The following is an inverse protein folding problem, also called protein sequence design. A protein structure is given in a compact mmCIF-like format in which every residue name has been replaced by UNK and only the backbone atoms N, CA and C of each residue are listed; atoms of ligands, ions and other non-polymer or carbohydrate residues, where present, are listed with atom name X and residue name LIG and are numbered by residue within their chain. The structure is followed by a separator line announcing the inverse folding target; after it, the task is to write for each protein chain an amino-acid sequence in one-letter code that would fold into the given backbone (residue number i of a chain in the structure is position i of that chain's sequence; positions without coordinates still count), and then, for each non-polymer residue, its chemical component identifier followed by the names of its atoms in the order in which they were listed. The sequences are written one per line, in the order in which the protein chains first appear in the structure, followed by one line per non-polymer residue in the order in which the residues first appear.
data_IF_342859186591
#
_entry.id   IF_342859186591
#
_cell.length_a   1.000
_cell.length_b   1.000
_cell.length_c   1.000
_cell.angle_alpha   90.00
_cell.angle_beta   90.00
_cell.angle_gamma   90.00
#
_symmetry.space_group_name_H-M   'P 1'
#
loop_
_entity.id
_entity.type
_entity.pdbx_description
1 polymer ?
#
# COMPACT_ATOMS: atom_id res chain seq x y z
N UNK A 1 -3.79 -51.58 50.55
CA UNK A 1 -3.10 -51.57 49.79
C UNK A 1 -2.36 -50.56 49.56
N UNK A 2 -1.16 -50.38 49.73
CA UNK A 2 -0.50 -49.21 49.64
C UNK A 2 0.89 -49.24 48.20
N UNK A 3 0.83 -47.80 48.20
CA UNK A 3 1.57 -47.39 47.17
C UNK A 3 1.71 -45.82 47.19
N UNK A 4 2.78 -45.99 47.75
CA UNK A 4 3.29 -43.84 47.94
C UNK A 4 4.28 -43.72 46.31
N UNK A 5 4.04 -42.24 46.37
CA UNK A 5 5.45 -41.86 46.20
C UNK A 5 5.21 -40.62 45.43
N UNK A 6 5.30 -39.33 45.94
CA UNK A 6 6.37 -38.49 45.88
C UNK A 6 6.47 -37.37 44.69
N UNK A 7 6.39 -36.07 45.51
CA UNK A 7 6.80 -35.04 43.94
C UNK A 7 5.53 -33.35 45.01
N UNK A 8 6.59 -33.05 45.91
CA UNK A 8 7.48 -33.00 46.29
C UNK A 8 7.47 -31.35 45.63
N UNK A 9 7.41 -30.59 45.59
CA UNK A 9 7.07 -28.59 45.63
C UNK A 9 8.36 -28.13 46.55
N UNK A 10 9.12 -27.65 45.74
CA UNK A 10 10.67 -27.05 45.65
C UNK A 10 9.71 -25.90 45.86
N UNK A 11 9.81 -25.43 47.57
CA UNK A 11 9.77 -24.04 48.08
C UNK A 11 11.43 -23.78 48.37
N UNK A 12 11.95 -23.06 47.85
CA UNK A 12 12.72 -22.03 47.85
C UNK A 12 13.76 -21.48 46.75
N UNK A 13 13.52 -19.78 47.12
CA UNK A 13 14.45 -19.19 46.18
C UNK A 13 16.18 -19.50 46.25
N UNK A 14 16.20 -19.55 45.25
CA UNK A 14 17.69 -19.10 44.76
C UNK A 14 18.04 -17.95 44.14
N UNK A 15 18.46 -17.20 44.54
CA UNK A 15 18.89 -15.66 43.28
C UNK A 15 19.90 -15.91 42.52
N UNK A 16 18.41 -15.68 41.38
CA UNK A 16 18.86 -15.73 39.85
C UNK A 16 19.27 -14.05 40.05
N UNK A 17 20.32 -13.78 40.36
CA UNK A 17 21.59 -12.59 40.02
C UNK A 17 21.08 -12.37 38.47
N UNK A 18 20.09 -11.44 37.78
CA UNK A 18 20.02 -11.49 36.55
C UNK A 18 21.31 -10.23 36.67
N UNK A 19 22.18 -10.46 36.49
CA UNK A 19 23.22 -9.98 36.59
C UNK A 19 23.41 -9.57 34.82
N UNK A 20 22.89 -8.37 34.21
CA UNK A 20 23.47 -7.68 33.05
C UNK A 20 24.46 -8.57 32.54
N UNK A 21 24.27 -9.39 31.47
CA UNK A 21 25.57 -9.62 30.23
C UNK A 21 25.83 -8.20 29.92
N UNK A 22 26.79 -7.37 30.70
CA UNK A 22 27.62 -6.30 29.77
C UNK A 22 28.62 -7.59 29.14
N UNK A 23 28.13 -7.49 28.18
CA UNK A 23 29.13 -8.26 26.88
C UNK A 23 30.13 -6.93 27.04
N UNK A 24 31.23 -6.84 27.98
CA UNK A 24 32.82 -6.48 28.48
C UNK A 24 33.44 -7.46 27.20
N UNK A 25 33.46 -6.60 25.83
CA UNK A 25 34.67 -7.99 25.02
C UNK A 25 35.72 -6.71 25.87
N UNK A 26 36.27 -7.68 26.50
CA UNK A 26 37.62 -8.09 27.18
C UNK A 26 38.71 -7.32 25.37
N UNK A 27 38.78 -6.14 26.03
CA UNK A 27 39.61 -5.27 25.68
C UNK A 27 40.79 -5.54 26.40
N UNK A 28 41.82 -5.86 26.17
CA UNK A 28 43.05 -5.66 26.40
C UNK A 28 43.80 -7.32 25.76
N UNK A 29 44.64 -7.71 24.65
CA UNK A 29 45.79 -6.88 24.57
C UNK A 29 46.55 -6.72 23.20
N UNK A 30 47.20 -5.76 22.61
CA UNK A 30 48.06 -5.32 21.73
C UNK A 30 47.27 -4.37 20.09
N UNK A 31 47.49 -3.27 20.68
CA UNK A 31 46.89 -2.26 19.32
C UNK A 31 47.59 -2.66 18.17
N UNK A 32 47.22 -3.61 17.12
CA UNK A 32 47.05 -3.41 15.93
C UNK A 32 46.60 -1.68 14.91
N UNK A 33 47.09 -0.75 16.00
CA UNK A 33 46.20 0.34 14.80
C UNK A 33 46.78 -0.10 13.06
N UNK A 34 45.00 -0.49 12.93
CA UNK A 34 44.58 -0.05 11.54
C UNK A 34 44.35 1.20 10.87
N UNK A 35 45.48 1.84 10.78
CA UNK A 35 45.45 2.94 9.90
C UNK A 35 44.44 2.67 8.79
N UNK A 36 42.88 3.03 8.70
CA UNK A 36 42.43 3.80 7.53
C UNK A 36 43.66 4.44 6.88
N UNK A 37 44.46 3.48 5.62
CA UNK A 37 44.75 4.10 4.67
C UNK A 37 43.72 4.96 3.65
N UNK A 38 43.28 5.93 3.60
CA UNK A 38 42.78 6.83 3.03
C UNK A 38 43.89 7.07 1.63
N UNK A 39 43.30 6.09 0.55
CA UNK A 39 43.94 6.14 -1.25
C UNK A 39 43.33 7.18 -1.48
N UNK A 40 43.79 8.22 -1.17
CA UNK A 40 44.35 9.57 -2.46
C UNK A 40 44.83 10.54 -1.86
N UNK A 41 45.93 10.08 -1.04
CA UNK A 41 47.12 11.73 -0.74
C UNK A 41 48.31 10.87 -1.85
N UNK A 42 47.85 11.66 -2.85
CA UNK A 42 49.66 11.22 -3.65
C UNK A 42 50.08 12.32 -3.52
N UNK A 43 50.85 12.00 -2.51
CA UNK A 43 52.47 12.09 -2.39
C UNK A 43 52.62 13.48 -2.88
N UNK A 44 53.06 14.27 -2.48
CA UNK A 44 53.67 15.48 -2.69
C UNK A 44 55.17 15.27 -1.96
N UNK A 45 55.97 14.58 -3.27
CA UNK A 45 57.26 14.40 -3.26
C UNK A 45 57.49 13.98 -4.91
N UNK A 46 57.83 14.75 -5.69
CA UNK A 46 59.52 15.79 -6.11
C UNK A 46 58.74 17.26 -6.08
N UNK A 47 58.53 18.25 -5.76
CA UNK A 47 58.70 19.48 -6.21
C UNK A 47 60.28 19.36 -7.03
N UNK A 48 60.46 19.01 -8.16
CA UNK A 48 62.03 19.51 -8.62
C UNK A 48 61.18 20.92 -8.96
N UNK A 49 62.37 21.27 -8.77
CA UNK A 49 62.40 22.69 -9.73
C UNK A 49 62.77 22.67 -10.66
N UNK A 50 61.60 22.38 -11.57
CA UNK A 50 61.31 23.05 -13.16
C UNK A 50 61.17 25.12 -12.91
N UNK A 51 62.04 24.92 -13.27
CA UNK A 51 62.08 26.25 -13.78
C UNK A 51 62.11 26.05 -15.07
N UNK A 52 61.03 25.85 -15.32
CA UNK A 52 60.48 25.56 -16.51
C UNK A 52 59.68 27.20 -16.84
N UNK A 53 60.66 28.41 -16.93
CA UNK A 53 60.02 29.30 -17.67
C UNK A 53 59.13 29.16 -18.53
N UNK A 54 57.55 29.13 -18.06
CA UNK A 54 56.77 29.43 -18.92
C UNK A 54 56.76 30.72 -20.17
N UNK A 55 57.78 30.13 -21.24
CA UNK A 55 57.80 31.03 -22.13
C UNK A 55 56.63 31.09 -23.35
N UNK A 56 55.81 32.32 -22.24
CA UNK A 56 54.86 33.09 -22.77
C UNK A 56 55.18 33.37 -24.25
N UNK A 57 56.72 33.85 -24.77
CA UNK A 57 56.73 34.09 -26.45
C UNK A 57 56.46 32.84 -27.34
N UNK A 58 56.45 31.50 -26.89
CA UNK A 58 55.85 30.35 -27.62
C UNK A 58 54.55 30.61 -27.64
N UNK A 59 53.93 31.84 -28.63
CA UNK A 59 52.77 31.78 -28.92
C UNK A 59 51.99 30.63 -29.90
N UNK A 60 52.20 28.96 -28.92
CA UNK A 60 51.34 28.39 -29.78
C UNK A 60 49.98 29.02 -30.41
N UNK A 61 49.95 29.40 -31.90
CA UNK A 61 48.97 30.08 -32.49
C UNK A 61 47.61 28.90 -32.63
N UNK A 62 46.92 29.14 -31.90
CA UNK A 62 46.06 28.34 -31.63
C UNK A 62 45.44 28.36 -33.27
N UNK A 63 45.81 26.95 -34.08
CA UNK A 63 45.02 26.91 -35.36
C UNK A 63 43.79 27.04 -35.66
N UNK A 64 43.42 28.17 -36.27
CA UNK A 64 41.91 28.40 -36.55
C UNK A 64 40.80 27.29 -36.23
N UNK A 65 41.06 25.89 -37.07
CA UNK A 65 40.57 24.85 -36.81
C UNK A 65 40.46 24.62 -35.77
N UNK A 66 41.31 24.56 -34.60
CA UNK A 66 41.12 24.36 -33.08
C UNK A 66 40.28 24.93 -32.29
N UNK A 67 40.77 26.34 -32.54
CA UNK A 67 40.12 27.51 -31.86
C UNK A 67 38.74 27.06 -32.15
N UNK A 68 37.99 27.05 -33.63
CA UNK A 68 36.49 26.75 -34.18
C UNK A 68 36.08 25.55 -33.48
N UNK A 69 36.89 24.27 -33.14
CA UNK A 69 36.39 22.93 -32.80
C UNK A 69 35.89 23.16 -31.42
N UNK A 70 36.98 24.24 -30.70
CA UNK A 70 37.06 24.13 -29.35
C UNK A 70 35.39 24.70 -28.89
N UNK A 71 35.11 26.12 -29.72
CA UNK A 71 34.24 26.49 -29.22
C UNK A 71 33.38 26.26 -29.49
N UNK A 72 32.85 25.48 -30.69
CA UNK A 72 31.85 24.56 -30.87
C UNK A 72 31.99 23.55 -29.98
N UNK A 73 32.39 22.78 -29.22
CA UNK A 73 32.57 21.63 -28.12
C UNK A 73 31.71 22.36 -27.06
N UNK A 74 32.45 23.59 -26.70
CA UNK A 74 32.08 24.33 -25.49
C UNK A 74 30.20 24.43 -25.55
N UNK A 75 29.95 25.75 -26.70
CA UNK A 75 28.71 26.01 -27.09
C UNK A 75 27.79 24.52 -27.13
N UNK A 76 28.20 23.75 -27.62
CA UNK A 76 27.27 22.21 -27.64
C UNK A 76 27.16 22.05 -25.93
N UNK A 77 28.42 21.94 -25.23
CA UNK A 77 28.48 21.52 -23.81
C UNK A 77 27.04 22.76 -23.26
N UNK A 78 27.38 23.66 -23.48
CA UNK A 78 26.35 25.08 -22.57
C UNK A 78 25.04 24.76 -23.42
N UNK A 79 24.47 24.86 -24.44
CA UNK A 79 23.72 24.17 -24.55
C UNK A 79 22.86 22.95 -24.29
N UNK A 80 23.57 21.86 -24.33
CA UNK A 80 23.37 20.99 -23.23
C UNK A 80 23.07 20.76 -21.65
N UNK A 81 23.66 21.61 -20.96
CA UNK A 81 23.92 21.88 -19.89
C UNK A 81 22.48 22.50 -19.77
N UNK A 82 22.26 23.88 -20.64
CA UNK A 82 21.13 24.70 -20.11
C UNK A 82 19.64 23.81 -20.60
N UNK A 83 19.76 23.23 -21.51
CA UNK A 83 18.25 22.13 -21.69
C UNK A 83 17.88 20.88 -20.55
N UNK A 84 19.50 20.77 -19.73
CA UNK A 84 19.58 19.79 -18.42
C UNK A 84 18.75 20.55 -17.17
N UNK A 85 19.27 21.35 -17.22
CA UNK A 85 18.94 22.20 -16.00
C UNK A 85 17.38 23.06 -16.08
N UNK A 86 17.08 23.27 -17.25
CA UNK A 86 15.87 23.70 -17.39
C UNK A 86 14.73 22.59 -17.54
N UNK A 87 14.75 21.29 -18.04
CA UNK A 87 14.23 19.91 -17.50
C UNK A 87 14.31 19.80 -16.04
N UNK A 88 15.35 19.84 -15.50
CA UNK A 88 15.31 19.53 -13.96
C UNK A 88 14.85 20.66 -12.87
N UNK A 89 14.42 21.83 -13.76
CA UNK A 89 13.75 22.82 -13.11
C UNK A 89 11.96 22.58 -13.34
N UNK A 90 11.95 22.08 -14.37
CA UNK A 90 10.25 21.56 -14.76
C UNK A 90 9.58 20.52 -14.29
N UNK A 91 10.80 19.65 -14.13
CA UNK A 91 10.83 17.99 -13.66
C UNK A 91 10.15 18.63 -11.91
N UNK A 92 11.18 19.44 -11.12
CA UNK A 92 10.95 19.33 -10.35
C UNK A 92 9.56 20.60 -9.42
N UNK A 93 9.28 21.57 -10.23
CA UNK A 93 8.33 22.23 -10.39
C UNK A 93 6.80 21.19 -10.05
N UNK A 94 6.82 20.09 -11.30
CA UNK A 94 5.38 19.65 -11.48
C UNK A 94 5.45 18.64 -10.03
N UNK A 95 6.84 17.85 -9.48
CA UNK A 95 6.99 17.24 -8.69
C UNK A 95 6.54 17.77 -7.09
N UNK A 96 7.34 19.33 -6.78
CA UNK A 96 6.81 19.76 -5.93
C UNK A 96 5.38 20.34 -5.77
N UNK A 97 4.25 20.66 -7.00
CA UNK A 97 3.59 21.00 -7.25
C UNK A 97 2.32 19.82 -6.68
N UNK A 98 2.59 18.12 -6.81
CA UNK A 98 2.06 16.82 -7.09
C UNK A 98 2.18 16.92 -5.37
N UNK A 99 3.17 17.29 -4.97
CA UNK A 99 3.37 17.32 -3.38
C UNK A 99 2.69 18.05 -2.38
N UNK A 100 2.54 19.12 -3.08
CA UNK A 100 1.51 20.49 -2.22
C UNK A 100 0.34 19.54 -2.25
N UNK A 101 -0.32 19.52 -3.23
CA UNK A 101 -1.55 18.49 -3.31
C UNK A 101 -1.74 17.36 -2.59
N UNK A 102 -0.60 16.21 -2.42
CA UNK A 102 -0.56 15.28 -1.95
C UNK A 102 -0.87 15.55 -0.36
N UNK A 103 -0.15 16.43 0.27
CA UNK A 103 -0.45 16.89 1.12
C UNK A 103 -1.52 16.39 2.07
N UNK A 104 -2.57 17.12 1.56
CA UNK A 104 -3.83 17.38 2.06
C UNK A 104 -5.01 15.71 2.47
N UNK A 105 -4.20 14.39 1.37
CA UNK A 105 -4.88 12.85 1.41
C UNK A 105 -3.89 12.60 2.02
N UNK A 106 -2.13 12.29 2.55
CA UNK A 106 -1.59 12.28 2.77
C UNK A 106 -1.66 11.33 3.83
N UNK A 107 -2.39 12.31 5.47
CA UNK A 107 -2.65 11.53 6.54
C UNK A 107 -3.77 10.58 6.45
N UNK A 108 -4.93 10.29 6.04
CA UNK A 108 -5.84 10.10 5.67
C UNK A 108 -5.60 8.54 4.95
N UNK A 109 -4.63 8.50 3.78
CA UNK A 109 -3.96 7.71 2.96
C UNK A 109 -2.84 6.99 3.75
N UNK A 110 -2.25 7.50 4.76
CA UNK A 110 -1.22 6.61 5.57
C UNK A 110 -1.87 5.99 6.47
N UNK A 111 -3.03 6.31 7.28
CA UNK A 111 -4.26 5.52 7.89
C UNK A 111 -4.92 4.35 7.43
N UNK A 112 -5.23 4.46 6.10
CA UNK A 112 -5.88 3.50 5.31
C UNK A 112 -4.91 2.52 5.00
N UNK A 113 -3.45 2.67 4.62
CA UNK A 113 -2.31 2.15 4.32
C UNK A 113 -2.30 0.81 5.36
N UNK A 114 -1.97 1.78 6.53
CA UNK A 114 -1.43 1.01 7.72
C UNK A 114 -2.77 -0.30 8.08
N UNK A 115 -3.91 -0.05 7.92
CA UNK A 115 -4.73 -0.56 7.90
C UNK A 115 -4.96 -1.89 7.29
N UNK A 116 -4.96 -1.32 5.44
CA UNK A 116 -4.38 -2.31 4.49
C UNK A 116 -3.17 -3.52 4.99
N UNK A 117 -2.43 -2.85 5.47
CA UNK A 117 -1.12 -3.71 5.74
C UNK A 117 -1.40 -4.85 6.67
N UNK A 118 -2.17 -4.46 7.74
CA UNK A 118 -2.61 -4.97 8.85
C UNK A 118 -3.33 -6.37 8.41
N UNK A 119 -4.53 -5.72 6.69
CA UNK A 119 -5.39 -7.15 6.56
C UNK A 119 -4.62 -8.21 5.65
N UNK A 120 -3.55 -7.41 4.90
CA UNK A 120 -2.55 -8.58 4.07
C UNK A 120 -1.50 -9.40 4.85
N UNK A 121 -1.43 -8.87 6.14
CA UNK A 121 -0.48 -9.97 7.19
C UNK A 121 -1.41 -10.77 7.30
N UNK A 122 -2.88 -10.75 7.96
CA UNK A 122 -3.88 -11.38 8.36
C UNK A 122 -4.14 -12.46 7.17
N UNK A 123 -4.57 -11.89 5.84
CA UNK A 123 -4.68 -13.17 5.13
C UNK A 123 -3.32 -13.77 4.16
N UNK A 124 -2.19 -13.60 4.89
CA UNK A 124 -0.97 -14.11 4.67
C UNK A 124 -0.51 -15.42 5.84
N UNK A 125 -1.54 -15.13 7.16
CA UNK A 125 -1.34 -16.13 7.70
C UNK A 125 -2.47 -17.11 8.28
N UNK A 126 -3.04 -16.46 7.55
CA UNK A 126 -4.84 -17.72 7.32
C UNK A 126 -4.31 -18.44 6.50
N UNK A 127 -3.79 -18.07 5.37
CA UNK A 127 -3.30 -19.51 4.28
C UNK A 127 -2.10 -20.18 4.86
N UNK A 128 -1.19 -19.58 5.56
CA UNK A 128 -0.35 -20.76 6.31
C UNK A 128 -1.24 -21.23 7.68
N UNK A 129 -1.86 -21.40 8.43
CA UNK A 129 -2.87 -21.69 9.48
C UNK A 129 -3.53 -22.92 9.21
N UNK A 130 -3.70 -22.87 7.69
CA UNK A 130 -4.93 -23.91 7.35
C UNK A 130 -4.52 -25.07 7.93
N UNK A 131 -3.52 -25.42 8.53
CA UNK A 131 -2.83 -27.00 8.86
C UNK A 131 -3.06 -27.45 10.33
N UNK A 132 -3.19 -26.20 11.10
CA UNK A 132 -3.28 -26.07 12.80
C UNK A 132 -4.34 -25.48 13.83
N UNK A 133 -5.30 -26.00 13.68
CA UNK A 133 -6.46 -25.45 14.69
C UNK A 133 -6.89 -24.21 14.52
N UNK A 134 -8.18 -23.76 13.84
CA UNK A 134 -9.17 -23.05 14.00
C UNK A 134 -9.29 -22.53 15.48
N UNK A 135 -8.55 -21.67 15.51
CA UNK A 135 -8.46 -20.15 16.38
C UNK A 135 -9.52 -19.52 16.17
N UNK A 136 -10.86 -19.10 16.20
CA UNK A 136 -11.63 -17.79 16.10
C UNK A 136 -10.91 -16.37 16.04
N UNK A 137 -10.36 -16.21 15.04
CA UNK A 137 -9.97 -15.22 14.08
C UNK A 137 -10.62 -14.36 14.43
N UNK A 138 -11.70 -14.02 15.50
CA UNK A 138 -12.44 -12.89 16.01
C UNK A 138 -11.94 -11.51 15.90
N UNK A 139 -10.96 -10.90 15.39
CA UNK A 139 -10.35 -9.59 14.69
C UNK A 139 -11.08 -9.31 13.81
N UNK A 140 -12.40 -8.56 13.71
CA UNK A 140 -12.98 -7.86 13.12
C UNK A 140 -12.09 -7.09 11.82
N UNK A 141 -12.54 -7.32 10.98
CA UNK A 141 -11.25 -6.47 9.66
C UNK A 141 -11.58 -5.24 10.03
N UNK A 142 -9.90 -4.69 9.38
CA UNK A 142 -10.14 -3.84 9.34
C UNK A 142 -10.85 -2.41 8.63
N UNK A 143 -11.97 -2.16 9.19
CA UNK A 143 -12.85 -1.05 8.30
C UNK A 143 -12.49 0.25 8.02
N UNK A 144 -12.16 0.76 6.30
CA UNK A 144 -11.80 1.58 5.92
C UNK A 144 -12.96 2.38 5.68
N UNK A 145 -12.73 3.79 6.39
CA UNK A 145 -13.88 5.06 6.43
C UNK A 145 -13.30 6.04 5.29
N UNK A 146 -14.55 6.33 4.90
CA UNK A 146 -15.08 7.02 3.46
C UNK A 146 -13.91 8.37 3.10
N UNK A 147 -13.39 8.57 4.22
CA UNK A 147 -12.12 9.66 3.78
C UNK A 147 -10.91 9.29 3.84
N UNK A 148 -10.82 7.82 3.95
CA UNK A 148 -9.78 6.85 3.93
C UNK A 148 -9.41 6.05 2.34
N UNK A 149 -11.10 5.93 2.03
CA UNK A 149 -11.49 5.54 0.48
C UNK A 149 -11.14 6.70 -0.25
N UNK A 150 -11.59 7.60 -0.02
CA UNK A 150 -11.19 9.00 -0.99
C UNK A 150 -10.27 9.02 -1.24
N UNK A 151 -9.07 9.22 -0.15
CA UNK A 151 -7.09 9.47 0.03
C UNK A 151 -6.45 8.35 -0.66
N UNK A 152 -7.03 7.04 -0.34
CA UNK A 152 -6.58 6.39 -2.08
C UNK A 152 -6.81 6.79 -3.24
N UNK A 153 -7.84 7.16 -3.66
CA UNK A 153 -8.58 7.15 -4.72
C UNK A 153 -7.91 8.68 -5.27
N UNK A 154 -7.78 9.65 -4.93
CA UNK A 154 -6.93 10.65 -4.81
C UNK A 154 -5.54 10.47 -4.84
N UNK A 155 -4.95 9.99 -4.12
CA UNK A 155 -3.18 9.52 -4.52
C UNK A 155 -3.18 8.60 -5.54
N UNK A 156 -3.65 8.09 -5.93
CA UNK A 156 -3.63 7.07 -7.22
C UNK A 156 -3.88 8.31 -8.51
N UNK A 157 -4.52 9.24 -8.26
CA UNK A 157 -4.96 9.60 -9.42
C UNK A 157 -3.53 11.15 -9.70
N UNK A 158 -3.02 11.52 -8.50
CA UNK A 158 -1.65 12.13 -8.31
C UNK A 158 -0.44 11.20 -9.05
N UNK A 159 -0.68 9.54 -8.81
CA UNK A 159 0.67 8.48 -9.14
C UNK A 159 0.26 8.62 -10.73
N UNK A 160 -0.69 8.60 -11.09
CA UNK A 160 -0.65 8.80 -12.36
C UNK A 160 -0.53 9.61 -13.34
N UNK A 161 -0.70 10.99 -12.80
CA UNK A 161 -0.24 12.38 -13.48
C UNK A 161 1.39 12.57 -13.57
N UNK A 162 1.89 11.79 -12.10
CA UNK A 162 3.71 12.04 -11.96
C UNK A 162 3.77 10.63 -12.50
N UNK A 163 3.58 9.51 -13.37
CA UNK A 163 3.77 8.26 -14.58
C UNK A 163 3.31 9.21 -16.27
N UNK A 164 2.24 9.85 -16.71
CA UNK A 164 2.43 11.09 -17.31
C UNK A 164 3.55 11.91 -17.48
N UNK A 165 3.80 12.51 -16.33
CA UNK A 165 4.78 13.38 -16.54
C UNK A 165 6.32 13.03 -16.59
N UNK A 166 6.40 11.56 -16.21
CA UNK A 166 7.08 10.68 -16.44
C UNK A 166 7.39 9.93 -17.92
N UNK A 167 6.70 10.10 -18.82
CA UNK A 167 6.64 9.77 -19.95
C UNK A 167 6.91 11.10 -20.38
N UNK A 168 6.62 11.84 -20.20
CA UNK A 168 6.99 13.14 -21.24
C UNK A 168 8.49 13.73 -20.68
N UNK A 169 8.88 13.50 -19.39
CA UNK A 169 10.22 14.03 -19.19
C UNK A 169 11.15 13.08 -19.71
N UNK A 170 11.08 11.92 -19.58
CA UNK A 170 12.06 10.86 -19.95
C UNK A 170 12.89 10.80 -20.78
N UNK A 171 11.76 10.94 -22.47
CA UNK A 171 11.98 10.91 -23.53
C UNK A 171 12.66 12.21 -23.89
N UNK A 172 12.75 13.50 -23.61
CA UNK A 172 13.19 14.78 -23.45
C UNK A 172 14.72 14.65 -22.67
N UNK A 173 15.05 13.77 -21.73
CA UNK A 173 16.21 13.29 -21.17
C UNK A 173 17.26 13.05 -22.38
N UNK A 174 16.33 11.80 -22.66
CA UNK A 174 16.99 11.08 -23.28
C UNK A 174 17.47 11.41 -24.86
N UNK A 175 17.09 12.22 -25.16
CA UNK A 175 17.44 13.43 -26.41
C UNK A 175 18.48 14.04 -26.20
N UNK A 176 18.53 14.73 -25.06
CA UNK A 176 19.50 15.50 -23.94
C UNK A 176 21.05 14.88 -24.31
N UNK A 177 20.50 13.62 -24.06
CA UNK A 177 22.17 12.62 -23.77
C UNK A 177 22.96 11.83 -24.79
N UNK A 178 21.73 11.93 -26.28
CA UNK A 178 21.94 11.73 -27.25
C UNK A 178 21.98 9.60 -27.22
N UNK A 179 21.16 9.56 -26.39
CA UNK A 179 21.22 8.34 -26.63
C UNK A 179 19.25 8.15 -27.02
N UNK A 180 19.19 6.90 -27.77
CA UNK A 180 17.83 7.00 -29.12
C UNK A 180 16.57 6.92 -28.07
N UNK A 181 15.92 7.80 -27.81
CA UNK A 181 14.78 7.34 -27.12
C UNK A 181 13.77 6.21 -27.32
N UNK A 182 14.25 5.72 -25.85
CA UNK A 182 13.87 4.26 -25.73
C UNK A 182 12.15 4.43 -25.13
N UNK A 183 11.10 3.82 -25.67
CA UNK A 183 9.81 4.34 -25.34
C UNK A 183 9.94 3.97 -23.75
N UNK A 184 9.67 4.66 -22.26
CA UNK A 184 9.36 4.11 -21.44
C UNK A 184 8.83 3.38 -21.47
N UNK A 185 9.20 2.23 -20.90
CA UNK A 185 8.75 0.57 -21.23
C UNK A 185 7.57 0.82 -20.07
N UNK A 186 6.63 0.40 -20.77
CA UNK A 186 4.52 1.05 -20.67
C UNK A 186 4.67 0.30 -19.32
N UNK A 187 4.81 0.93 -18.32
CA UNK A 187 4.11 1.09 -16.74
C UNK A 187 2.50 0.29 -17.01
N UNK A 188 2.53 -1.04 -16.16
CA UNK A 188 1.52 -1.45 -16.50
C UNK A 188 0.19 -1.09 -16.77
N UNK A 189 -0.53 -1.31 -17.89
CA UNK A 189 -1.32 -0.95 -18.66
C UNK A 189 -2.68 -0.57 -17.57
N UNK A 190 -2.62 0.16 -16.77
CA UNK A 190 -3.84 0.55 -15.99
C UNK A 190 -4.99 1.10 -16.09
N UNK A 191 -5.71 1.20 -15.72
CA UNK A 191 -7.13 1.81 -16.37
C UNK A 191 -6.77 3.44 -15.69
N UNK A 192 -7.78 3.98 -17.04
CA UNK A 192 -7.66 5.52 -16.74
C UNK A 192 -8.18 6.18 -15.44
N UNK A 193 -7.96 7.13 -14.62
CA UNK A 193 -8.44 7.52 -13.62
C UNK A 193 -9.96 7.70 -13.65
N UNK A 194 -9.98 8.67 -14.30
CA UNK A 194 -11.74 8.71 -15.14
C UNK A 194 -13.26 7.71 -15.11
N UNK A 195 -12.32 6.42 -15.72
CA UNK A 195 -12.58 5.20 -15.73
C UNK A 195 -12.86 4.51 -14.07
N UNK A 196 -11.83 4.97 -13.62
CA UNK A 196 -11.80 3.94 -11.92
C UNK A 196 -12.82 5.20 -11.28
N UNK A 197 -12.87 6.12 -11.52
CA UNK A 197 -13.76 7.45 -10.44
C UNK A 197 -15.43 6.90 -10.85
N UNK A 198 -15.23 6.48 -12.14
CA UNK A 198 -16.79 6.04 -12.88
C UNK A 198 -17.37 5.36 -11.94
N UNK A 199 -16.47 3.66 -11.76
CA UNK A 199 -16.74 2.03 -11.42
C UNK A 199 -16.46 2.50 -10.12
N UNK A 200 -15.77 3.17 -9.12
CA UNK A 200 -15.52 3.51 -7.78
C UNK A 200 -17.32 4.60 -7.48
N UNK A 201 -17.89 5.35 -8.36
CA UNK A 201 -19.00 5.96 -7.71
C UNK A 201 -19.77 4.54 -7.84
N UNK A 202 -20.45 3.86 -9.38
CA UNK A 202 -21.58 2.42 -9.45
C UNK A 202 -21.81 1.92 -7.99
N UNK A 203 -20.66 1.80 -6.96
CA UNK A 203 -20.48 1.27 -5.93
C UNK A 203 -20.81 2.21 -4.70
N UNK A 204 -20.45 3.29 -4.79
CA UNK A 204 -20.43 4.33 -3.89
C UNK A 204 -19.60 4.06 -3.08
N UNK A 205 -18.22 4.07 -3.59
CA UNK A 205 -17.25 3.75 -2.70
C UNK A 205 -16.40 5.06 -1.67
N UNK A 206 -17.03 5.96 -2.29
CA UNK A 206 -16.42 7.67 -1.99
C UNK A 206 -17.11 8.25 -1.38
N UNK A 207 -18.56 7.89 -1.50
CA UNK A 207 -19.92 8.70 -1.83
C UNK A 207 -20.51 8.61 -0.42
N UNK A 208 -20.60 7.18 0.05
CA UNK A 208 -21.00 6.45 1.06
C UNK A 208 -20.15 5.91 2.56
N UNK A 209 -20.77 5.59 3.31
CA UNK A 209 -19.83 5.29 4.58
C UNK A 209 -19.59 3.68 4.32
N UNK A 210 -20.82 3.01 3.88
CA UNK A 210 -20.77 1.63 3.23
C UNK A 210 -20.96 1.36 1.46
N UNK A 211 -20.25 0.21 1.34
CA UNK A 211 -19.56 -0.04 0.24
C UNK A 211 -20.82 -0.60 -0.40
N UNK A 212 -21.39 -0.93 -2.10
CA UNK A 212 -22.66 -1.14 -1.96
C UNK A 212 -22.07 -2.48 -2.78
N UNK A 213 -22.51 -3.69 -2.60
CA UNK A 213 -22.29 -4.93 -3.13
C UNK A 213 -22.71 -5.94 -3.85
N UNK A 214 -24.45 -5.21 -3.91
CA UNK A 214 -25.29 -5.71 -4.71
C UNK A 214 -26.21 -4.47 -5.31
N UNK A 215 -26.97 -4.70 -6.34
CA UNK A 215 -28.34 -3.75 -7.10
C UNK A 215 -29.56 -4.31 -6.46
N UNK A 216 -29.85 -4.26 -5.11
CA UNK A 216 -30.44 -5.15 -4.62
C UNK A 216 -31.99 -3.71 -4.71
N UNK A 217 -33.11 -4.37 -5.53
CA UNK A 217 -34.06 -2.96 -5.53
C UNK A 217 -34.75 -3.58 -4.27
N UNK A 218 -34.57 -1.98 -4.03
CA UNK A 218 -35.65 -1.42 -2.88
C UNK A 218 -36.78 -2.25 -2.64
N UNK A 219 -37.22 -3.54 -1.68
CA UNK A 219 -38.73 -3.95 -1.92
C UNK A 219 -39.32 -3.07 -1.20
N UNK A 220 -40.31 -2.39 -2.40
CA UNK A 220 -41.68 -1.44 -1.96
C UNK A 220 -42.74 -2.42 -1.18
N UNK A 221 -42.87 -1.71 -0.59
CA UNK A 221 -43.94 -2.41 0.89
C UNK A 221 -45.38 -2.53 -0.31
N UNK A 222 -45.69 -4.17 -0.09
CA UNK A 222 -46.98 -4.63 -0.85
C UNK A 222 -46.65 -5.46 -2.71
N UNK A 223 -45.65 -4.95 -2.84
CA UNK A 223 -45.17 -6.09 -4.17
C UNK A 223 -44.61 -7.02 -4.02
N UNK A 224 -44.77 -8.46 -4.34
CA UNK A 224 -44.07 -9.81 -4.01
C UNK A 224 -42.83 -9.20 -5.12
N UNK A 225 -41.75 -9.55 -4.63
CA UNK A 225 -40.90 -9.15 -5.77
C UNK A 225 -40.70 -10.39 -6.69
N UNK A 226 -41.24 -9.33 -8.00
CA UNK A 226 -41.20 -10.30 -9.38
C UNK A 226 -40.12 -10.82 -9.76
N UNK A 227 -39.74 -12.03 -9.26
CA UNK A 227 -38.25 -12.67 -9.58
C UNK A 227 -37.84 -12.63 -11.09
N UNK A 228 -37.07 -12.76 -11.62
CA UNK A 228 -35.73 -13.01 -12.59
C UNK A 228 -35.50 -11.67 -14.03
N UNK A 229 -35.43 -10.70 -13.00
CA UNK A 229 -34.77 -9.46 -13.97
C UNK A 229 -33.08 -9.48 -13.00
N UNK A 230 -32.76 -10.68 -13.75
CA UNK A 230 -31.13 -10.20 -13.14
C UNK A 230 -30.40 -9.15 -13.26
N UNK A 231 -30.22 -8.84 -11.82
CA UNK A 231 -29.35 -8.05 -11.54
C UNK A 231 -28.32 -7.21 -12.50
N UNK A 232 -28.19 -5.94 -12.75
CA UNK A 232 -27.61 -5.66 -13.73
C UNK A 232 -25.64 -5.79 -13.30
N UNK A 233 -25.59 -6.68 -12.37
CA UNK A 233 -24.53 -6.70 -11.70
C UNK A 233 -23.94 -8.12 -11.53
N UNK A 234 -24.92 -9.15 -11.87
CA UNK A 234 -25.10 -10.46 -12.11
C UNK A 234 -24.52 -11.21 -13.18
N UNK A 235 -24.44 -10.01 -14.67
CA UNK A 235 -23.69 -10.39 -15.56
C UNK A 235 -22.10 -9.49 -15.47
N UNK A 236 -21.36 -10.35 -15.37
CA UNK A 236 -19.87 -9.95 -15.30
C UNK A 236 -19.14 -8.83 -15.87
N UNK A 237 -19.41 -8.47 -16.98
CA UNK A 237 -19.06 -7.85 -18.07
C UNK A 237 -19.66 -6.33 -17.89
N UNK A 238 -20.55 -6.30 -16.98
CA UNK A 238 -21.04 -5.21 -16.73
C UNK A 238 -21.53 -4.69 -15.31
N UNK A 239 -20.33 -5.69 -14.71
CA UNK A 239 -20.33 -5.59 -12.96
C UNK A 239 -19.32 -4.21 -12.76
N UNK A 240 -19.28 -3.24 -11.88
CA UNK A 240 -18.54 -2.44 -11.59
C UNK A 240 -17.15 -2.84 -10.91
N UNK A 241 -17.45 -4.05 -10.40
CA UNK A 241 -16.09 -5.09 -9.80
C UNK A 241 -15.57 -5.23 -10.43
N UNK A 242 -15.80 -5.67 -11.52
CA UNK A 242 -14.69 -6.61 -13.06
C UNK A 242 -13.66 -5.76 -13.03
N UNK A 243 -13.24 -4.53 -12.84
CA UNK A 243 -12.39 -3.55 -13.04
C UNK A 243 -11.24 -4.22 -11.66
N UNK A 244 -11.60 -4.31 -10.51
CA UNK A 244 -11.07 -4.18 -9.32
C UNK A 244 -10.49 -5.92 -9.02
N UNK A 245 -12.04 -6.72 -9.29
CA UNK A 245 -11.51 -8.16 -8.95
C UNK A 245 -11.22 -8.91 -10.11
N UNK A 246 -10.40 -10.03 -9.96
CA UNK A 246 -9.74 -10.86 -10.91
C UNK A 246 -10.96 -11.56 -11.76
N UNK A 247 -11.91 -12.23 -11.39
CA UNK A 247 -13.02 -12.53 -12.04
C UNK A 247 -14.40 -12.78 -11.15
N UNK A 248 -15.83 -13.27 -11.76
CA UNK A 248 -16.75 -13.12 -11.15
C UNK A 248 -16.56 -14.42 -9.72
N UNK A 249 -16.32 -15.37 -9.89
CA UNK A 249 -16.04 -16.19 -8.61
C UNK A 249 -15.65 -15.44 -7.00
N UNK A 250 -14.72 -15.05 -7.81
CA UNK A 250 -14.28 -13.91 -6.55
C UNK A 250 -15.11 -13.18 -6.02
N UNK A 251 -15.82 -12.32 -7.19
CA UNK A 251 -17.13 -11.35 -6.68
C UNK A 251 -18.05 -12.39 -5.89
N UNK A 252 -18.72 -13.26 -6.19
CA UNK A 252 -19.77 -14.06 -5.82
C UNK A 252 -18.92 -14.73 -4.72
N UNK A 253 -18.27 -14.79 -4.45
CA UNK A 253 -17.65 -15.53 -3.06
C UNK A 253 -17.97 -14.44 -2.02
N UNK A 254 -17.38 -12.87 -2.21
CA UNK A 254 -17.28 -12.27 -1.37
C UNK A 254 -18.73 -12.17 -0.99
N UNK A 255 -19.91 -11.63 -2.34
CA UNK A 255 -20.85 -11.26 -1.70
C UNK A 255 -22.32 -12.18 -1.32
N UNK A 256 -21.33 -13.55 -1.27
CA UNK A 256 -22.29 -14.91 -0.82
C UNK A 256 -21.86 -14.59 0.67
N UNK A 257 -20.49 -13.94 1.14
CA UNK A 257 -19.62 -14.22 2.58
C UNK A 257 -20.94 -13.17 3.17
N UNK A 258 -20.82 -12.16 2.53
CA UNK A 258 -22.12 -11.04 3.20
C UNK A 258 -23.53 -11.75 3.49
N UNK A 259 -23.67 -11.89 2.84
CA UNK A 259 -25.40 -12.87 2.49
C UNK A 259 -25.58 -13.82 3.23
N UNK A 260 -24.59 -14.75 3.50
CA UNK A 260 -24.76 -15.53 4.66
C UNK A 260 -24.18 -14.86 5.96
N UNK A 261 -23.06 -14.07 6.10
CA UNK A 261 -23.59 -13.13 7.79
C UNK A 261 -25.08 -12.05 7.78
N UNK A 262 -25.44 -11.98 6.46
CA UNK A 262 -27.02 -11.65 6.48
C UNK A 262 -27.82 -12.51 7.40
N UNK A 263 -27.71 -13.58 6.71
CA UNK A 263 -28.56 -14.78 6.76
C UNK A 263 -28.43 -15.48 8.31
N UNK A 264 -27.20 -15.78 8.64
CA UNK A 264 -26.87 -15.86 10.41
C UNK A 264 -27.59 -15.15 11.25
N UNK A 265 -27.53 -13.37 11.39
CA UNK A 265 -28.10 -12.30 11.97
C UNK A 265 -29.76 -12.52 11.57
N UNK A 266 -30.05 -12.45 10.57
CA UNK A 266 -31.98 -12.62 10.58
C UNK A 266 -32.40 -14.05 11.24
N UNK A 267 -31.79 -15.21 11.03
CA UNK A 267 -32.24 -16.59 11.59
C UNK A 267 -31.78 -16.48 12.95
N UNK A 268 -30.78 -15.82 13.53
CA UNK A 268 -30.70 -15.33 14.81
C UNK A 268 -31.74 -14.39 15.42
N UNK A 269 -32.27 -12.99 14.81
CA UNK A 269 -33.24 -12.27 15.55
C UNK A 269 -34.81 -13.27 15.00
N UNK A 270 -34.71 -14.12 14.31
CA UNK A 270 -36.07 -14.83 13.99
C UNK A 270 -36.33 -16.26 14.89
N UNK A 271 -35.39 -16.48 15.69
CA UNK A 271 -34.83 -17.60 16.57
C UNK A 271 -35.36 -16.87 17.82
N UNK A 272 -34.76 -15.94 18.20
CA UNK A 272 -34.92 -15.14 19.21
C UNK A 272 -35.89 -13.90 19.42
N UNK A 273 -37.16 -13.95 18.63
CA UNK A 273 -38.36 -13.10 18.35
C UNK A 273 -39.52 -13.75 19.46
N UNK A 274 -39.30 -14.76 19.31
CA UNK A 274 -40.46 -15.37 20.59
C UNK A 274 -39.46 -15.45 22.23
N UNK A 275 -38.69 -15.29 22.29
CA UNK A 275 -37.70 -15.39 23.53
C UNK A 275 -37.56 -13.75 23.82
N UNK A 276 -37.52 -12.71 22.72
CA UNK A 276 -37.35 -11.34 22.95
C UNK A 276 -38.93 -10.91 23.50
N UNK A 277 -40.24 -11.48 23.28
CA UNK A 277 -41.36 -11.42 23.64
C UNK A 277 -41.54 -12.19 25.10
N UNK A 278 -40.89 -12.99 25.32
CA UNK A 278 -40.94 -13.58 27.05
C UNK A 278 -40.27 -13.12 27.80
N UNK A 279 -39.35 -12.34 27.43
CA UNK A 279 -38.00 -11.62 27.89
C UNK A 279 -38.65 -10.55 28.60
N UNK A 280 -39.69 -9.63 28.03
CA UNK A 280 -40.45 -8.93 28.62
C UNK A 280 -41.05 -9.00 30.40
N UNK A 281 -40.97 -10.16 30.45
CA UNK A 281 -41.79 -10.73 31.61
C UNK A 281 -40.87 -11.19 32.67
N UNK A 282 -39.18 -11.45 32.03
CA UNK A 282 -38.20 -11.92 32.33
C UNK A 282 -36.95 -10.98 32.85
N UNK A 283 -37.29 -9.80 32.84
CA UNK A 283 -35.73 -8.68 33.55
C UNK A 283 -34.70 -8.35 33.03
N UNK A 284 -33.67 -7.46 33.15
CA UNK A 284 -33.39 -6.67 32.58
C UNK A 284 -31.99 -7.52 32.11
N UNK A 285 -31.55 -8.81 32.96
CA UNK A 285 -30.60 -10.20 32.48
C UNK A 285 -30.10 -10.24 31.29
N UNK A 286 -31.96 -11.08 30.62
CA UNK A 286 -32.05 -11.75 29.63
C UNK A 286 -32.45 -10.58 28.63
N UNK A 287 -32.35 -9.09 28.73
CA UNK A 287 -32.18 -8.10 27.42
C UNK A 287 -31.10 -7.97 27.53
N UNK A 288 -30.16 -7.82 27.96
CA UNK A 288 -28.39 -7.46 27.78
C UNK A 288 -27.67 -8.18 27.22
N UNK A 289 -27.81 -9.52 27.03
CA UNK A 289 -27.24 -11.26 26.76
C UNK A 289 -28.17 -11.14 25.51
N UNK A 290 -29.41 -10.89 24.96
CA UNK A 290 -29.73 -10.46 23.53
C UNK A 290 -29.00 -9.59 22.93
N UNK A 291 -28.78 -8.08 23.22
CA UNK A 291 -28.24 -7.29 22.83
C UNK A 291 -26.45 -7.59 22.45
N UNK A 292 -25.90 -8.08 23.46
CA UNK A 292 -24.20 -8.57 23.27
C UNK A 292 -23.97 -9.60 21.75
N UNK A 293 -25.23 -10.35 21.71
CA UNK A 293 -25.26 -11.34 20.85
C UNK A 293 -25.73 -11.02 19.46
N UNK A 294 -26.48 -10.13 19.30
CA UNK A 294 -26.36 -9.09 18.12
C UNK A 294 -25.39 -8.67 17.65
N UNK A 295 -24.62 -7.66 18.45
CA UNK A 295 -23.38 -6.84 18.20
C UNK A 295 -22.28 -8.31 17.52
N UNK A 296 -22.30 -9.45 18.04
CA UNK A 296 -21.35 -10.22 17.27
C UNK A 296 -21.94 -10.28 15.87
N UNK A 297 -23.01 -10.28 15.53
CA UNK A 297 -23.37 -10.89 14.23
C UNK A 297 -23.64 -9.45 13.20
N UNK A 298 -23.45 -8.23 14.00
CA UNK A 298 -23.76 -7.01 13.11
C UNK A 298 -21.88 -7.01 13.39
N UNK A 299 -21.33 -7.05 13.64
CA UNK A 299 -19.44 -7.18 13.52
C UNK A 299 -19.35 -8.09 12.50
N UNK A 300 -20.08 -9.33 12.42
CA UNK A 300 -19.33 -10.30 11.61
C UNK A 300 -19.90 -9.47 9.64
N UNK A 301 -21.12 -8.91 9.70
CA UNK A 301 -21.98 -8.17 8.73
C UNK A 301 -20.33 -7.05 7.95
N UNK A 302 -20.22 -6.50 9.21
CA UNK A 302 -19.49 -5.51 8.83
C UNK A 302 -17.93 -5.57 8.50
N UNK A 303 -17.45 -7.01 8.84
CA UNK A 303 -16.11 -7.59 8.57
C UNK A 303 -16.61 -8.08 6.99
N UNK A 304 -17.55 -8.68 7.02
CA UNK A 304 -17.74 -9.24 5.20
C UNK A 304 -17.92 -8.02 4.41
N UNK A 305 -18.37 -6.67 4.93
CA UNK A 305 -18.74 -5.85 3.75
C UNK A 305 -17.35 -4.84 3.42
N UNK A 306 -16.80 -4.84 5.05
CA UNK A 306 -15.46 -4.59 4.75
C UNK A 306 -14.14 -5.05 3.96
N UNK A 307 -14.50 -6.81 3.77
CA UNK A 307 -13.34 -7.02 2.81
C UNK A 307 -13.51 -6.75 1.54
N UNK A 308 -15.01 -6.61 0.83
CA UNK A 308 -15.18 -6.29 -0.30
C UNK A 308 -14.15 -4.78 -0.38
N UNK A 309 -14.25 -3.83 0.20
CA UNK A 309 -13.65 -2.88 0.61
C UNK A 309 -12.46 -2.60 0.26
N UNK A 310 -11.47 -3.42 1.17
CA UNK A 310 -9.88 -3.86 1.45
C UNK A 310 -9.36 -4.36 -0.29
N UNK A 311 -10.78 -5.30 -0.38
CA UNK A 311 -10.33 -5.84 -2.55
C UNK A 311 -9.83 -5.14 -3.14
N UNK A 312 -11.09 -3.58 -3.15
CA UNK A 312 -10.89 -2.88 -4.02
C UNK A 312 -9.77 -1.69 -3.96
N UNK A 313 -9.49 -1.40 -2.10
CA UNK A 313 -8.10 -0.83 -2.02
C UNK A 313 -7.01 -1.47 -2.47
N UNK A 314 -7.04 -2.34 -2.42
CA UNK A 314 -5.35 -3.56 -3.08
C UNK A 314 -5.40 -3.51 -4.26
N UNK A 315 -6.65 -3.24 -5.24
CA UNK A 315 -6.32 -3.17 -6.37
C UNK A 315 -5.94 -1.61 -6.78
N UNK A 316 -6.50 -0.53 -6.27
CA UNK A 316 -5.70 0.44 -6.10
C UNK A 316 -4.20 0.48 -6.02
N UNK A 317 -3.69 0.14 -4.81
CA UNK A 317 -2.62 -0.02 -4.09
C UNK A 317 -1.45 -0.63 -5.19
N UNK A 318 -2.25 -1.57 -5.69
CA UNK A 318 -1.14 -2.33 -6.71
C UNK A 318 -0.95 -1.55 -8.28
N UNK A 319 -1.89 -0.91 -8.19
CA UNK A 319 -1.77 -0.15 -9.74
C UNK A 319 -0.84 0.80 -9.43
N UNK A 320 -0.68 1.29 -7.97
CA UNK A 320 0.62 2.31 -7.38
C UNK A 320 1.99 1.80 -7.18
N UNK A 321 2.21 0.08 -7.50
CA UNK A 321 2.91 -0.95 -7.40
C UNK A 321 3.53 -0.68 -5.62
N UNK A 322 2.66 -0.70 -4.31
CA UNK A 322 2.70 -0.43 -3.07
C UNK A 322 2.13 -2.08 -2.67
N UNK A 323 1.56 -2.98 -3.60
CA UNK A 323 0.95 -4.29 -2.87
C UNK A 323 1.34 -5.39 -4.17
N UNK A 324 2.05 -6.33 -4.04
CA UNK A 324 1.81 -7.39 -4.72
C UNK A 324 0.60 -7.85 -5.63
N UNK A 325 0.89 -8.21 -6.66
CA UNK A 325 -0.60 -8.51 -7.56
C UNK A 325 -1.09 -9.64 -7.03
N UNK A 326 -0.52 -10.46 -6.62
CA UNK A 326 -1.35 -11.86 -6.18
C UNK A 326 -2.03 -12.32 -5.44
N UNK A 327 -3.02 -10.87 -4.44
CA UNK A 327 -3.88 -10.77 -3.28
C UNK A 327 -4.90 -10.50 -4.26
N UNK A 328 -5.27 -10.80 -5.62
CA UNK A 328 -6.43 -10.87 -6.11
C UNK A 328 -7.18 -12.13 -6.34
N UNK A 329 -6.34 -13.35 -6.26
CA UNK A 329 -6.39 -14.15 -6.79
C UNK A 329 -7.48 -14.95 -5.59
#
# INVERSE_FOLDING_TARGET
MFESLRGGAPTSLQNLDYGSPQSELGLEEEAKELKLTTQREVVATELINTESSIDLTSKEEIRDSNAGTTINTTFSEINRETQTLTLERESKSKVDSTRAVSSKHLSNYLKGKSKMDSYLQAQQIKSAKRKRRAVQITESAPNLTRVEREAFLEMLKLYQKLEEDKDTFVPRLQKIEGVEAKPSTPTKRYPRSTEIEQKLREIDWTTRDEVKYTLERSRSYGRSARSSSESRWDNWENNPYQLFLDNKSVYDGVVQNVKQAEKARDDYLAAHRLTGLLSIFGGSTTVNSAYSAKAVYDRRITAAKSDIALKVAAKLLSWMNQTPVSLNS
#
